data_IF_345287669531
#
_entry.id   IF_345287669531
#
_cell.length_a   1.000
_cell.length_b   1.000
_cell.length_c   1.000
_cell.angle_alpha   90.00
_cell.angle_beta   90.00
_cell.angle_gamma   90.00
#
_symmetry.space_group_name_H-M   'P 1'
#
loop_
_entity.id
_entity.type
_entity.pdbx_description
1 polymer ?
#
# COMPACT_ATOMS: atom_id res chain seq x y z
N UNK A 1 6.66 -19.50 -4.91
CA UNK A 1 6.21 -18.82 -3.80
C UNK A 1 6.58 -17.10 -3.85
N UNK A 2 5.42 -16.96 -4.27
CA UNK A 2 5.50 -15.11 -3.83
C UNK A 2 5.10 -14.34 -2.38
N UNK A 3 6.18 -13.16 -2.47
CA UNK A 3 6.17 -12.05 -1.27
C UNK A 3 5.73 -11.05 -1.94
N UNK A 4 4.52 -10.60 -1.16
CA UNK A 4 4.09 -9.33 -1.50
C UNK A 4 4.54 -8.07 -0.63
N UNK A 5 4.96 -6.88 -1.34
CA UNK A 5 5.55 -5.78 -0.69
C UNK A 5 4.74 -4.93 -0.74
N UNK A 6 4.26 -4.33 0.95
CA UNK A 6 3.15 -3.49 1.00
C UNK A 6 4.54 -2.88 2.11
N UNK A 7 4.28 -1.29 1.67
CA UNK A 7 4.90 -0.24 2.48
C UNK A 7 3.80 1.09 2.66
N UNK A 8 3.23 1.43 4.03
CA UNK A 8 2.34 2.35 4.37
C UNK A 8 3.01 3.61 4.84
N UNK A 9 4.35 3.48 4.07
CA UNK A 9 5.63 4.72 4.92
C UNK A 9 5.25 5.95 4.08
N UNK A 10 4.89 7.24 4.74
CA UNK A 10 4.21 8.69 4.48
C UNK A 10 6.20 8.54 4.33
N UNK A 11 6.64 9.75 3.67
CA UNK A 11 7.65 10.46 3.12
C UNK A 11 8.41 11.18 4.12
N UNK A 12 8.49 10.84 5.48
CA UNK A 12 9.10 10.98 6.77
C UNK A 12 9.79 10.21 7.23
N UNK A 13 9.63 9.25 6.57
CA UNK A 13 10.39 7.90 7.12
C UNK A 13 11.41 7.15 6.57
N UNK A 14 12.19 7.69 5.63
CA UNK A 14 12.69 7.59 4.63
C UNK A 14 14.02 6.29 5.16
N UNK A 15 14.80 6.50 6.16
CA UNK A 15 15.83 6.01 6.90
C UNK A 15 15.58 4.81 7.56
N UNK A 16 14.50 4.38 8.04
CA UNK A 16 13.67 3.54 8.37
C UNK A 16 13.68 2.41 7.46
N UNK A 17 12.88 3.02 6.20
CA UNK A 17 12.35 2.26 4.88
C UNK A 17 13.59 1.56 4.77
N UNK A 18 14.70 2.64 4.32
CA UNK A 18 15.77 1.48 3.94
C UNK A 18 16.67 0.25 5.20
N UNK A 19 16.51 0.95 6.12
CA UNK A 19 17.15 -0.67 7.31
C UNK A 19 16.35 -1.79 7.10
N UNK A 20 14.57 -1.35 7.00
CA UNK A 20 13.45 -2.32 6.88
C UNK A 20 14.09 -2.91 5.28
N UNK A 21 14.15 -2.27 4.55
CA UNK A 21 14.43 -3.06 3.13
C UNK A 21 15.62 -4.09 2.72
N UNK A 22 16.74 -3.20 3.77
CA UNK A 22 17.67 -4.38 4.39
C UNK A 22 17.99 -5.50 4.79
N UNK A 23 16.79 -5.67 5.71
CA UNK A 23 16.36 -6.52 6.73
C UNK A 23 15.58 -7.83 6.21
N UNK A 24 14.83 -7.20 5.30
CA UNK A 24 14.04 -7.91 4.31
C UNK A 24 14.92 -8.34 3.44
N UNK A 25 15.94 -8.02 2.78
CA UNK A 25 16.79 -8.98 2.04
C UNK A 25 17.41 -9.96 2.12
N UNK A 26 18.06 -9.64 3.50
CA UNK A 26 18.75 -10.81 4.73
C UNK A 26 17.52 -12.08 4.78
N UNK A 27 16.66 -10.95 5.49
CA UNK A 27 15.47 -12.34 5.85
C UNK A 27 15.29 -13.21 4.74
N UNK A 28 14.64 -12.80 3.39
CA UNK A 28 14.61 -13.29 1.85
C UNK A 28 15.93 -14.43 1.55
N UNK A 29 17.13 -13.87 1.51
CA UNK A 29 18.30 -14.41 1.17
C UNK A 29 18.46 -15.80 2.24
N UNK A 30 18.42 -15.43 3.32
CA UNK A 30 18.01 -16.93 4.69
C UNK A 30 17.42 -18.00 3.84
N UNK A 31 15.92 -17.35 3.68
CA UNK A 31 14.89 -18.50 3.52
C UNK A 31 15.59 -19.72 2.13
N UNK A 32 16.23 -18.81 1.02
CA UNK A 32 16.94 -19.39 0.35
C UNK A 32 15.51 -20.08 -1.62
N UNK A 33 14.62 -18.84 -0.88
CA UNK A 33 13.34 -19.77 -1.84
C UNK A 33 13.48 -19.91 -3.52
N UNK A 34 13.42 -20.74 -4.17
CA UNK A 34 13.83 -21.39 -5.40
C UNK A 34 12.43 -20.45 -5.67
N UNK A 35 13.08 -20.06 -7.00
CA UNK A 35 12.21 -19.01 -8.11
C UNK A 35 10.87 -18.14 -7.51
N UNK A 36 12.03 -17.52 -6.60
CA UNK A 36 11.37 -16.54 -6.02
C UNK A 36 10.64 -14.92 -6.81
N UNK A 37 9.52 -15.17 -6.81
CA UNK A 37 8.51 -14.14 -7.59
C UNK A 37 8.12 -12.68 -6.31
N UNK A 38 8.90 -11.43 -6.52
CA UNK A 38 8.58 -10.38 -6.15
C UNK A 38 7.01 -9.62 -6.52
N UNK A 39 5.75 -8.83 -5.65
CA UNK A 39 5.38 -8.54 -6.19
C UNK A 39 4.57 -7.10 -5.91
N UNK A 40 5.02 -5.80 -6.10
CA UNK A 40 4.99 -4.40 -5.51
C UNK A 40 3.57 -3.74 -5.89
N UNK A 41 3.02 -2.68 -5.55
CA UNK A 41 2.32 -1.66 -6.00
C UNK A 41 3.16 -1.12 -6.80
N UNK A 42 2.50 0.06 -7.58
CA UNK A 42 2.89 1.00 -8.59
C UNK A 42 3.95 1.79 -7.65
N UNK A 43 3.57 1.96 -6.66
CA UNK A 43 3.73 2.80 -5.38
C UNK A 43 5.12 3.08 -5.58
N UNK A 44 6.27 4.12 -5.84
CA UNK A 44 7.79 4.40 -5.39
C UNK A 44 8.14 3.59 -4.02
N UNK A 45 7.60 3.98 -3.22
CA UNK A 45 7.89 3.15 -1.63
C UNK A 45 8.22 1.57 -1.89
N UNK A 46 7.06 0.64 -2.25
CA UNK A 46 6.88 -0.95 -2.54
C UNK A 46 8.25 -0.85 -3.47
N UNK A 47 8.33 -0.39 -4.83
CA UNK A 47 9.70 -0.45 -5.31
C UNK A 47 11.04 -0.64 -4.93
N UNK A 48 11.12 0.86 -3.78
CA UNK A 48 12.16 1.06 -3.30
C UNK A 48 12.65 -0.31 -2.36
N UNK A 49 11.38 -0.77 -1.46
CA UNK A 49 12.04 -1.65 -0.36
C UNK A 49 11.81 -2.92 -1.16
N UNK A 50 11.46 -3.45 -2.32
CA UNK A 50 11.93 -4.82 -3.07
C UNK A 50 13.60 -4.42 -4.09
N UNK A 51 13.89 -3.45 -3.92
CA UNK A 51 14.93 -2.74 -4.97
C UNK A 51 16.39 -3.77 -3.78
N UNK A 52 16.58 -3.67 -3.21
CA UNK A 52 17.74 -4.43 -2.48
C UNK A 52 17.46 -6.04 -2.24
N UNK A 53 16.62 -6.57 -2.16
CA UNK A 53 16.34 -7.91 -2.19
C UNK A 53 17.63 -8.44 -4.18
N UNK A 54 17.34 -8.01 -4.82
CA UNK A 54 17.79 -7.80 -6.42
C UNK A 54 17.45 -8.91 -7.07
N UNK A 55 16.50 -9.68 -6.64
CA UNK A 55 15.53 -10.27 -7.75
C UNK A 55 14.26 -9.57 -8.91
N UNK A 56 13.96 -9.72 -10.02
CA UNK A 56 13.03 -8.88 -10.45
C UNK A 56 11.99 -8.57 -10.03
N UNK A 57 11.28 -7.62 -9.64
CA UNK A 57 9.92 -7.63 -9.33
C UNK A 57 8.52 -6.95 -10.44
N UNK A 58 7.51 -7.30 -10.24
CA UNK A 58 5.88 -7.20 -10.76
C UNK A 58 5.93 -5.95 -10.36
N UNK A 59 5.53 -4.74 -10.70
CA UNK A 59 4.35 -3.82 -10.36
C UNK A 59 2.75 -4.62 -10.66
N UNK A 60 2.09 -4.92 -10.00
CA UNK A 60 0.43 -4.55 -10.16
C UNK A 60 -0.56 -3.78 -9.30
N UNK A 61 -0.71 -3.06 -10.90
CA UNK A 61 -1.85 -2.59 -10.05
C UNK A 61 -2.98 -2.83 -8.92
N UNK A 62 -3.45 -4.28 -9.16
CA UNK A 62 -3.96 -4.74 -7.91
C UNK A 62 -3.17 -4.69 -6.81
N UNK A 63 -1.95 -4.18 -6.23
CA UNK A 63 -1.46 -4.32 -4.77
C UNK A 63 -1.58 -2.39 -4.88
N UNK A 64 -1.56 -2.10 -5.46
CA UNK A 64 -2.10 -0.34 -5.14
C UNK A 64 -2.94 -0.37 -3.74
N UNK A 65 -2.78 0.86 -3.23
CA UNK A 65 -3.62 1.72 -1.90
C UNK A 65 -4.91 1.39 -2.81
N UNK A 66 -6.01 1.88 -1.79
CA UNK A 66 -7.10 2.59 -1.99
C UNK A 66 -7.16 4.02 -2.25
N UNK A 67 -7.93 4.41 -3.40
CA UNK A 67 -8.09 5.88 -3.89
C UNK A 67 -9.03 5.69 -2.94
N UNK A 68 -8.61 7.31 -2.05
CA UNK A 68 -9.28 8.15 -1.02
C UNK A 68 -9.79 9.19 -2.01
N UNK A 69 -9.42 9.23 -3.54
CA UNK A 69 -10.36 10.48 -4.21
C UNK A 69 -9.67 11.49 -3.52
N UNK A 70 -11.50 12.53 -3.31
CA UNK A 70 -10.71 14.03 -3.04
C UNK A 70 -10.14 13.61 -1.32
N UNK A 71 -10.40 13.05 -0.58
CA UNK A 71 -9.39 12.71 0.47
C UNK A 71 -7.87 12.31 1.09
N UNK A 72 -7.47 11.75 -0.99
CA UNK A 72 -5.84 11.77 -0.52
C UNK A 72 -5.07 12.56 -0.08
N UNK A 73 -4.04 12.65 0.42
CA UNK A 73 -3.34 13.08 1.31
C UNK A 73 -3.38 13.64 2.24
N UNK A 74 -4.36 13.60 2.44
CA UNK A 74 -5.48 14.07 4.44
C UNK A 74 -5.00 13.27 4.63
N UNK A 75 -5.09 13.61 6.30
CA UNK A 75 -4.80 13.23 7.48
C UNK A 75 -6.48 12.90 7.74
N UNK A 76 -6.45 11.60 8.84
CA UNK A 76 -7.81 11.58 9.43
C UNK A 76 -8.43 12.62 9.77
N UNK A 77 -8.13 13.22 10.72
CA UNK A 77 -8.16 14.65 11.41
C UNK A 77 -9.18 15.78 10.35
N UNK A 78 -8.38 15.69 9.48
CA UNK A 78 -8.45 17.01 8.36
C UNK A 78 -9.56 16.22 7.50
N UNK A 79 -10.02 15.24 7.68
CA UNK A 79 -11.00 14.87 7.04
C UNK A 79 -12.02 14.76 7.54
N UNK A 80 -12.16 14.48 8.97
CA UNK A 80 -13.53 14.79 10.02
C UNK A 80 -13.41 16.26 9.98
N UNK A 81 -12.62 17.43 10.23
CA UNK A 81 -13.01 18.46 9.95
C UNK A 81 -13.42 19.19 8.81
N UNK A 82 -13.16 18.47 7.73
CA UNK A 82 -12.92 19.09 6.29
C UNK A 82 -14.66 18.51 5.85
N UNK A 83 -14.99 17.07 6.59
CA UNK A 83 -16.29 16.54 5.31
C UNK A 83 -16.56 15.71 6.54
N UNK A 84 -17.25 16.08 7.49
CA UNK A 84 -17.67 15.46 8.45
C UNK A 84 -18.88 14.89 8.07
N UNK A 85 -19.71 14.73 7.09
CA UNK A 85 -20.64 13.71 6.47
C UNK A 85 -19.93 12.63 5.80
N UNK A 86 -19.19 12.97 4.94
CA UNK A 86 -18.54 12.10 4.50
C UNK A 86 -17.75 10.78 5.44
N UNK A 87 -16.85 10.76 6.61
CA UNK A 87 -16.18 10.09 7.61
C UNK A 87 -17.53 10.15 8.65
N UNK A 88 -18.81 10.97 8.81
CA UNK A 88 -19.99 9.74 9.30
C UNK A 88 -20.65 8.48 8.56
N UNK A 89 -20.41 9.13 7.19
CA UNK A 89 -20.58 7.95 5.91
C UNK A 89 -19.92 6.48 6.20
N UNK A 90 -18.84 6.94 6.20
CA UNK A 90 -18.04 5.91 6.21
C UNK A 90 -17.53 4.77 7.28
N UNK A 91 -18.02 5.88 8.66
CA UNK A 91 -18.21 5.02 9.73
C UNK A 91 -19.04 3.74 9.79
N UNK A 92 -19.97 4.29 9.16
CA UNK A 92 -21.71 3.78 9.19
C UNK A 92 -21.74 2.21 8.38
N UNK A 93 -21.03 2.26 6.91
CA UNK A 93 -20.56 0.95 5.92
C UNK A 93 -19.27 1.61 5.34
N UNK A 94 -18.19 1.22 5.86
CA UNK A 94 -16.48 1.15 5.88
C UNK A 94 -16.32 0.51 4.28
N UNK A 95 -17.54 -0.81 4.43
CA UNK A 95 -16.63 -1.58 2.79
C UNK A 95 -17.51 -1.33 2.12
N UNK A 96 -18.95 -0.58 1.81
CA UNK A 96 -19.49 -0.38 0.47
C UNK A 96 -19.49 0.96 0.48
N UNK A 97 -18.90 1.86 1.61
CA UNK A 97 -18.36 3.57 1.28
C UNK A 97 -17.49 4.18 0.65
N UNK A 98 -17.87 4.95 -0.40
CA UNK A 98 -17.24 5.42 -1.54
C UNK A 98 -16.48 6.27 -1.36
N UNK A 99 -15.24 6.37 -1.29
CA UNK A 99 -14.89 8.10 -1.36
C UNK A 99 -14.59 8.89 -2.44
N UNK A 100 -15.20 9.99 -2.60
CA UNK A 100 -15.81 10.81 -3.09
C UNK A 100 -14.62 10.87 -4.88
N UNK A 101 -14.88 10.85 -5.98
CA UNK A 101 -13.67 10.54 -6.97
C UNK A 101 -13.28 9.24 -6.46
N UNK A 102 -12.91 8.45 -5.82
CA UNK A 102 -12.45 7.60 -5.47
C UNK A 102 -13.03 5.91 -5.10
N UNK A 103 -12.23 5.19 -4.55
CA UNK A 103 -12.77 3.81 -4.76
C UNK A 103 -13.96 3.21 -3.53
N UNK A 104 -14.22 2.43 -3.36
CA UNK A 104 -14.97 1.05 -2.06
C UNK A 104 -14.05 0.18 -1.66
N UNK A 105 -13.99 -0.35 -0.95
CA UNK A 105 -12.94 -1.87 -0.09
C UNK A 105 -13.97 -3.03 -0.92
N UNK A 106 -15.49 -2.69 -1.76
CA UNK A 106 -15.60 -3.69 -2.36
C UNK A 106 -15.36 -4.09 -3.92
N UNK A 107 -14.95 -2.46 -4.65
CA UNK A 107 -14.21 -2.76 -5.41
C UNK A 107 -13.01 -3.07 -5.29
N UNK A 108 -12.16 -2.80 -4.20
CA UNK A 108 -11.02 -3.64 -3.97
C UNK A 108 -11.09 -5.39 -4.03
N UNK A 109 -11.97 -5.37 -3.25
CA UNK A 109 -12.33 -7.26 -3.53
C UNK A 109 -12.64 -7.63 -4.96
N UNK A 110 -13.41 -7.11 -5.52
CA UNK A 110 -14.28 -7.49 -6.82
C UNK A 110 -12.96 -7.19 -8.21
N UNK A 111 -11.83 -5.96 -8.15
CA UNK A 111 -11.38 -5.49 -9.32
C UNK A 111 -10.17 -5.97 -9.51
N UNK A 112 -9.61 -6.76 -7.94
CA UNK A 112 -8.35 -7.80 -8.00
C UNK A 112 -8.65 -9.41 -7.83
#
# INVERSE_FOLDING_TARGET
MGVVVHSSATLFEMPVLAQFASALRDFIQIQAIQDLKIWTSHLKRTIQTAQPVGVPHEPWKALSEIDAGVCEEMMYEEIQEKYPQEFALRDQDKYRYRYPKGETYEDLVQVR
#
